data_IF_389949605554
#
_entry.id   IF_389949605554
#
_cell.length_a   1.000
_cell.length_b   1.000
_cell.length_c   1.000
_cell.angle_alpha   90.00
_cell.angle_beta   90.00
_cell.angle_gamma   90.00
#
_symmetry.space_group_name_H-M   'P 1'
#
loop_
_entity.id
_entity.type
_entity.pdbx_description
1 polymer ?
#
# COMPACT_ATOMS: atom_id res chain seq x y z
N UNK A 1 -9.24 -37.33 -18.05
CA UNK A 1 -7.51 -37.06 -16.64
C UNK A 1 -8.21 -36.00 -16.28
N UNK A 2 -8.43 -35.87 -14.80
CA UNK A 2 -8.99 -34.30 -14.46
C UNK A 2 -7.74 -33.76 -13.64
N UNK A 3 -7.19 -33.39 -14.26
CA UNK A 3 -6.26 -31.92 -13.78
C UNK A 3 -6.58 -31.31 -12.43
N UNK A 4 -6.81 -32.29 -11.80
CA UNK A 4 -7.56 -31.21 -10.45
C UNK A 4 -6.47 -30.58 -9.63
N UNK A 5 -7.07 -28.87 -9.83
CA UNK A 5 -6.14 -28.28 -9.49
C UNK A 5 -5.74 -28.04 -8.23
N UNK A 6 -4.72 -28.45 -7.97
CA UNK A 6 -4.69 -28.50 -6.42
C UNK A 6 -4.05 -27.38 -5.66
N UNK A 7 -5.10 -26.39 -5.48
CA UNK A 7 -4.91 -25.35 -4.74
C UNK A 7 -4.68 -25.89 -2.90
N UNK A 8 -3.47 -25.43 -3.27
CA UNK A 8 -2.77 -25.74 -1.69
C UNK A 8 -4.14 -24.75 -0.53
N UNK A 9 -4.38 -25.23 0.33
CA UNK A 9 -5.20 -24.15 1.12
C UNK A 9 -4.81 -23.14 1.85
N UNK A 10 -4.80 -21.72 1.55
CA UNK A 10 -4.09 -20.97 2.71
C UNK A 10 -4.10 -21.04 3.66
N UNK A 11 -3.01 -21.46 4.35
CA UNK A 11 -2.82 -22.12 5.86
C UNK A 11 -3.36 -20.84 6.74
N UNK A 12 -4.00 -21.54 7.84
CA UNK A 12 -4.74 -20.66 8.95
C UNK A 12 -3.47 -19.41 9.79
N UNK A 13 -2.32 -19.72 9.42
CA UNK A 13 -1.76 -18.50 10.07
C UNK A 13 -1.21 -17.46 8.94
N UNK A 14 -1.75 -17.29 7.90
CA UNK A 14 -1.65 -16.65 6.82
C UNK A 14 -1.44 -14.75 7.06
N UNK A 15 -3.17 -14.85 7.66
CA UNK A 15 -2.88 -13.47 8.45
C UNK A 15 -2.47 -12.96 9.29
N UNK A 16 -1.70 -13.48 10.07
CA UNK A 16 -0.51 -13.25 10.92
C UNK A 16 1.01 -12.98 10.79
N UNK A 17 1.02 -13.87 9.32
CA UNK A 17 2.39 -13.78 8.82
C UNK A 17 2.30 -12.08 7.76
N UNK A 18 1.07 -11.62 7.36
CA UNK A 18 0.59 -10.50 6.89
C UNK A 18 0.75 -9.33 8.42
N UNK A 19 0.08 -9.78 9.34
CA UNK A 19 -0.05 -8.69 10.36
C UNK A 19 1.08 -8.94 11.35
N UNK A 20 1.85 -9.43 11.82
CA UNK A 20 2.84 -9.40 12.53
C UNK A 20 3.79 -8.59 12.19
N UNK A 21 4.35 -8.48 11.06
CA UNK A 21 5.73 -7.63 10.86
C UNK A 21 5.25 -6.16 10.79
N UNK A 22 3.99 -5.36 10.76
CA UNK A 22 3.02 -4.43 10.67
C UNK A 22 3.25 -3.78 12.41
N UNK A 23 3.19 -5.07 13.10
CA UNK A 23 3.70 -4.74 14.44
C UNK A 23 4.85 -3.72 15.02
N UNK A 24 5.93 -4.17 14.30
CA UNK A 24 7.16 -3.82 14.67
C UNK A 24 7.56 -2.22 14.06
N UNK A 25 6.53 -2.16 12.63
CA UNK A 25 6.26 -0.95 11.99
C UNK A 25 5.76 0.06 13.37
N UNK A 26 4.25 -0.07 13.34
CA UNK A 26 3.72 0.28 14.51
C UNK A 26 4.48 0.38 15.96
N UNK A 27 5.33 0.02 16.40
CA UNK A 27 6.21 -0.20 17.52
C UNK A 27 7.01 1.17 17.20
N UNK A 28 7.82 1.11 16.15
CA UNK A 28 8.10 2.31 16.09
C UNK A 28 7.39 3.65 16.07
N UNK A 29 6.83 3.79 14.96
CA UNK A 29 5.59 4.80 15.15
C UNK A 29 4.96 5.22 16.73
N UNK A 30 4.72 4.51 17.59
CA UNK A 30 4.28 4.53 19.04
C UNK A 30 5.65 5.60 19.23
N UNK A 31 7.15 4.14 19.38
CA UNK A 31 8.42 5.25 19.61
C UNK A 31 8.83 6.47 19.28
N UNK A 32 8.31 6.60 18.39
CA UNK A 32 9.33 7.67 17.49
C UNK A 32 7.66 9.08 17.34
N UNK A 33 6.37 9.05 17.88
CA UNK A 33 5.28 9.77 17.67
C UNK A 33 5.18 11.11 18.31
N UNK A 34 6.49 11.67 19.21
CA UNK A 34 6.60 12.96 19.20
C UNK A 34 7.63 13.58 18.66
N UNK A 35 8.15 12.54 17.76
CA UNK A 35 9.00 13.63 16.53
C UNK A 35 8.59 13.34 15.63
N UNK A 36 8.22 14.26 15.27
CA UNK A 36 7.35 14.90 13.56
C UNK A 36 7.07 16.24 13.07
N UNK A 37 7.12 16.75 12.22
CA UNK A 37 6.88 18.27 12.04
C UNK A 37 5.40 18.88 13.02
N UNK A 38 4.34 17.63 12.88
CA UNK A 38 3.17 18.14 13.49
C UNK A 38 3.01 17.59 14.52
N UNK A 39 3.53 16.70 15.17
CA UNK A 39 3.42 15.25 15.85
C UNK A 39 1.77 14.11 15.26
N UNK A 40 1.98 12.95 15.37
CA UNK A 40 1.48 12.10 14.86
C UNK A 40 -0.07 12.32 14.86
N UNK A 41 -0.63 12.39 15.94
CA UNK A 41 -2.19 12.94 16.31
C UNK A 41 -2.57 13.61 15.54
N UNK A 42 -2.06 14.72 15.28
CA UNK A 42 -2.92 15.64 14.01
C UNK A 42 -2.92 15.32 13.27
N UNK A 43 -2.45 13.93 12.16
CA UNK A 43 -2.92 13.13 11.52
C UNK A 43 -3.91 12.76 11.08
N UNK A 44 -4.08 12.58 12.69
CA UNK A 44 -6.24 11.51 12.87
C UNK A 44 -7.10 12.63 12.59
N UNK A 45 -6.57 14.32 12.35
CA UNK A 45 -7.93 14.56 12.00
C UNK A 45 -8.45 14.77 10.88
N UNK A 46 -9.58 14.97 10.62
CA UNK A 46 -10.59 14.79 9.27
C UNK A 46 -10.54 16.11 8.70
N UNK A 47 -9.90 15.75 7.52
CA UNK A 47 -10.18 17.51 7.27
C UNK A 47 -11.20 18.00 6.81
N UNK A 48 -10.97 19.29 7.36
CA UNK A 48 -12.39 20.34 6.93
C UNK A 48 -12.51 20.79 5.52
N UNK A 49 -11.60 20.53 4.80
CA UNK A 49 -11.51 20.95 2.95
C UNK A 49 -12.31 19.90 2.34
N UNK A 50 -13.50 20.24 1.35
CA UNK A 50 -14.64 19.32 0.92
C UNK A 50 -13.09 18.99 -0.22
N UNK A 51 -13.73 17.82 -0.43
CA UNK A 51 -13.04 17.24 -1.80
C UNK A 51 -11.76 16.27 -1.29
N UNK A 52 -11.00 15.84 -0.35
CA UNK A 52 -10.19 14.97 0.51
C UNK A 52 -10.27 13.40 -0.28
N UNK A 53 -11.47 12.97 -0.32
CA UNK A 53 -12.11 11.93 -0.80
C UNK A 53 -11.93 11.34 -2.22
N UNK A 54 -12.43 12.80 -2.72
CA UNK A 54 -12.41 12.97 -4.12
C UNK A 54 -11.31 12.85 -5.26
N UNK A 55 -9.96 13.44 -4.09
CA UNK A 55 -8.48 13.23 -4.51
C UNK A 55 -7.87 12.02 -4.29
N UNK A 56 -8.44 11.38 -3.17
CA UNK A 56 -7.86 9.76 -2.77
C UNK A 56 -8.59 8.87 -3.83
N UNK A 57 -10.24 9.44 -4.55
CA UNK A 57 -10.17 7.92 -5.37
C UNK A 57 -9.53 8.54 -6.44
N UNK A 58 -9.55 10.01 -7.14
CA UNK A 58 -8.21 10.09 -8.39
C UNK A 58 -7.08 9.52 -8.31
N UNK A 59 -6.43 9.65 -6.98
CA UNK A 59 -5.11 8.80 -6.61
C UNK A 59 -4.81 7.13 -6.92
N UNK A 60 -6.18 6.56 -6.73
CA UNK A 60 -6.46 5.36 -6.69
C UNK A 60 -6.94 4.89 -8.72
N UNK A 61 -7.22 5.67 -9.08
CA UNK A 61 -7.58 6.00 -10.69
C UNK A 61 -5.95 6.23 -11.18
N UNK A 62 -5.17 6.79 -10.79
CA UNK A 62 -4.31 7.57 -11.55
C UNK A 62 -2.92 6.26 -11.46
N UNK A 63 -3.40 5.83 -10.34
CA UNK A 63 -2.59 4.54 -9.58
C UNK A 63 -2.40 3.72 -10.42
N UNK A 64 -3.68 3.18 -10.50
CA UNK A 64 -4.14 1.77 -11.50
C UNK A 64 -4.13 1.89 -13.05
N UNK A 65 -4.22 3.32 -13.22
CA UNK A 65 -3.91 3.60 -14.88
C UNK A 65 -2.60 3.24 -14.66
N UNK A 66 -1.80 4.01 -14.07
CA UNK A 66 0.15 3.47 -14.23
C UNK A 66 0.08 2.34 -13.99
N UNK A 67 -0.16 1.46 -13.79
CA UNK A 67 -0.12 -0.19 -13.39
C UNK A 67 -0.53 -0.49 -14.59
N UNK A 68 -1.63 -0.19 -15.07
CA UNK A 68 -2.23 -0.87 -16.24
C UNK A 68 -1.66 -0.56 -17.41
N UNK A 69 -0.94 0.53 -17.33
CA UNK A 69 -0.17 0.86 -18.52
C UNK A 69 1.55 0.32 -18.57
N UNK A 70 1.64 0.59 -17.19
CA UNK A 70 3.46 -0.49 -17.17
C UNK A 70 3.06 -2.53 -17.70
N UNK A 71 1.90 -2.68 -16.95
CA UNK A 71 1.73 -3.94 -17.04
C UNK A 71 2.02 -4.53 -18.71
N UNK A 72 1.23 -3.26 -19.25
CA UNK A 72 0.90 -3.86 -20.67
C UNK A 72 1.98 -3.21 -21.49
N UNK A 73 3.42 -2.39 -21.46
CA UNK A 73 4.82 -2.59 -21.61
C UNK A 73 5.11 -3.14 -21.36
N UNK A 74 5.58 -3.85 -20.23
CA UNK A 74 6.67 -5.00 -20.04
C UNK A 74 5.75 -6.05 -20.49
N UNK A 75 5.05 -6.56 -20.71
CA UNK A 75 4.05 -7.86 -21.26
C UNK A 75 4.61 -7.83 -22.86
N UNK A 76 4.16 -6.75 -23.73
CA UNK A 76 4.60 -6.44 -24.96
C UNK A 76 6.04 -6.59 -25.01
N UNK A 77 7.12 -6.26 -24.55
CA UNK A 77 8.21 -5.97 -24.46
C UNK A 77 8.77 -7.83 -23.91
N UNK A 78 7.74 -8.52 -23.71
CA UNK A 78 8.36 -9.87 -23.16
C UNK A 78 9.38 -9.61 -21.98
N UNK A 79 8.90 -8.33 -21.02
CA UNK A 79 10.58 -8.36 -20.20
C UNK A 79 10.12 -9.15 -18.75
N UNK A 80 9.92 -10.57 -18.63
CA UNK A 80 9.39 -11.38 -17.91
C UNK A 80 9.89 -10.68 -16.69
N UNK A 81 11.44 -10.47 -16.26
CA UNK A 81 11.76 -10.45 -15.04
C UNK A 81 10.98 -8.76 -14.19
N UNK A 82 10.28 -8.50 -15.09
CA UNK A 82 9.35 -6.77 -14.71
C UNK A 82 8.05 -7.18 -14.83
N UNK A 83 7.65 -7.96 -15.09
CA UNK A 83 6.36 -9.04 -14.85
C UNK A 83 5.77 -8.39 -13.59
N UNK A 84 4.68 -8.43 -13.04
CA UNK A 84 3.99 -8.47 -11.85
C UNK A 84 3.60 -9.87 -10.84
N UNK A 85 4.18 -9.78 -9.92
CA UNK A 85 4.08 -11.11 -9.93
C UNK A 85 2.19 -12.15 -9.90
N UNK A 86 2.40 -12.89 -10.05
CA UNK A 86 0.81 -13.51 -9.80
C UNK A 86 0.41 -13.94 -8.38
N UNK A 87 -0.63 -13.54 -7.98
CA UNK A 87 -1.42 -13.89 -7.16
C UNK A 87 -1.60 -15.01 -6.85
N UNK A 88 -1.61 -15.54 -6.04
CA UNK A 88 -2.47 -16.45 -5.48
C UNK A 88 -3.82 -16.70 -5.73
N UNK A 89 -4.88 -17.63 -6.45
CA UNK A 89 -6.05 -16.94 -6.40
C UNK A 89 -6.66 -17.92 -4.83
N UNK A 90 -5.99 -18.62 -3.93
CA UNK A 90 -6.37 -18.86 -2.89
C UNK A 90 -5.79 -17.78 -2.08
N UNK A 91 -5.31 -16.89 -2.08
CA UNK A 91 -4.87 -15.53 -0.94
C UNK A 91 -5.77 -15.25 -0.34
N UNK A 92 -6.80 -15.13 -0.28
CA UNK A 92 -8.13 -14.95 0.84
C UNK A 92 -8.28 -15.95 1.55
N UNK A 93 -7.83 -16.99 0.87
CA UNK A 93 -8.51 -18.52 1.92
C UNK A 93 -9.81 -18.79 1.72
N UNK A 94 -10.57 -19.85 2.60
CA UNK A 94 -11.49 -20.15 2.37
C UNK A 94 -12.62 -19.72 4.10
N UNK A 95 -13.54 -19.72 4.22
CA UNK A 95 -14.35 -19.35 5.01
C UNK A 95 -14.25 -17.96 5.85
N UNK A 96 -13.87 -18.01 6.82
CA UNK A 96 -13.38 -17.26 8.22
C UNK A 96 -11.95 -16.55 7.63
N UNK A 97 -11.22 -17.27 7.27
CA UNK A 97 -10.43 -16.95 6.66
C UNK A 97 -10.14 -15.65 5.68
N UNK A 98 -11.33 -15.86 4.78
CA UNK A 98 -11.47 -14.71 3.74
C UNK A 98 -11.79 -13.49 4.44
N UNK A 99 -12.31 -13.53 5.66
CA UNK A 99 -12.43 -12.15 5.97
C UNK A 99 -11.47 -11.54 7.10
N UNK A 100 -10.30 -12.40 7.49
CA UNK A 100 -9.14 -12.21 8.28
C UNK A 100 -8.15 -11.88 7.31
N UNK A 101 -8.12 -12.40 6.29
CA UNK A 101 -7.31 -11.71 5.08
C UNK A 101 -7.31 -10.59 4.44
N UNK A 102 -8.99 -10.32 3.97
CA UNK A 102 -9.32 -9.33 3.56
C UNK A 102 -8.67 -7.88 4.60
N UNK A 103 -9.69 -8.22 5.56
CA UNK A 103 -8.65 -7.52 6.90
C UNK A 103 -7.12 -6.96 6.95
N UNK A 104 -6.34 -7.85 6.58
CA UNK A 104 -5.34 -7.84 7.19
C UNK A 104 -4.53 -7.23 5.95
N UNK A 105 -4.99 -7.36 4.82
CA UNK A 105 -4.89 -7.23 3.00
C UNK A 105 -5.04 -5.38 3.16
N UNK A 106 -6.06 -5.45 3.17
CA UNK A 106 -6.75 -3.67 2.63
C UNK A 106 -7.03 -3.14 3.60
N UNK A 107 -7.05 -3.52 5.06
CA UNK A 107 -7.38 -2.81 6.06
C UNK A 107 -5.85 -2.54 7.02
N UNK A 108 -5.35 -3.17 7.56
CA UNK A 108 -4.66 -3.55 8.60
C UNK A 108 -3.01 -3.14 7.85
N UNK A 109 -2.61 -3.52 7.24
CA UNK A 109 -1.33 -3.61 6.31
C UNK A 109 -1.18 -2.17 5.90
N UNK A 110 -2.32 -1.70 5.28
CA UNK A 110 -2.12 -0.47 4.54
C UNK A 110 -1.93 0.63 5.68
N UNK A 111 -2.99 0.61 6.84
CA UNK A 111 -3.03 1.29 7.64
C UNK A 111 -1.99 1.82 8.73
N UNK A 112 -0.87 0.88 8.50
CA UNK A 112 0.47 0.68 9.62
C UNK A 112 1.66 1.12 9.01
N UNK A 113 1.24 0.94 7.63
CA UNK A 113 2.31 1.35 6.25
C UNK A 113 2.21 2.82 6.37
N UNK A 114 1.07 3.55 6.18
CA UNK A 114 0.70 4.87 5.90
C UNK A 114 1.32 5.38 7.68
N UNK A 115 0.78 5.01 8.09
CA UNK A 115 1.21 5.06 9.70
C UNK A 115 2.90 5.59 9.41
N UNK A 116 3.39 4.79 9.44
CA UNK A 116 4.66 4.70 9.47
C UNK A 116 5.69 5.67 8.25
N UNK A 117 4.70 5.05 6.55
CA UNK A 117 5.77 6.16 6.07
C UNK A 117 5.22 7.65 5.55
N UNK A 118 4.27 7.99 5.93
CA UNK A 118 3.90 9.44 5.49
C UNK A 118 3.64 9.69 6.59
N UNK A 119 3.21 9.18 7.57
CA UNK A 119 2.55 9.92 9.56
C UNK A 119 3.97 10.20 10.00
N UNK A 120 5.17 9.28 10.08
CA UNK A 120 6.75 8.89 10.92
C UNK A 120 7.64 9.58 9.47
N UNK A 121 8.21 8.83 8.39
CA UNK A 121 8.92 8.87 8.27
C UNK A 121 9.12 10.17 6.83
N UNK A 122 8.16 10.29 6.20
CA UNK A 122 7.75 11.41 5.40
C UNK A 122 7.94 12.81 6.44
N UNK A 123 6.68 13.06 6.85
CA UNK A 123 6.88 13.78 7.96
C UNK A 123 7.93 14.44 8.96
N UNK A 124 8.94 13.85 9.31
CA UNK A 124 10.15 14.08 9.94
C UNK A 124 11.17 14.12 8.80
N UNK A 125 11.21 13.89 7.43
CA UNK A 125 12.27 14.48 6.36
C UNK A 125 11.82 15.54 6.05
N UNK A 126 10.23 15.99 5.71
CA UNK A 126 10.14 17.27 5.36
C UNK A 126 10.89 18.54 5.88
N UNK A 127 10.61 18.73 7.16
CA UNK A 127 11.81 19.98 7.43
C UNK A 127 12.81 19.58 6.88
N UNK A 128 13.41 18.82 7.15
CA UNK A 128 15.22 19.06 6.82
C UNK A 128 15.29 19.04 5.32
N UNK A 129 15.12 18.06 4.46
CA UNK A 129 14.98 18.19 3.11
C UNK A 129 14.57 18.00 1.69
N UNK A 130 12.95 19.46 2.14
CA UNK A 130 11.78 19.90 1.75
C UNK A 130 11.30 18.60 1.02
N UNK A 131 9.66 18.92 0.45
CA UNK A 131 9.02 18.02 0.46
C UNK A 131 9.22 16.92 -0.94
N UNK A 132 9.58 17.55 -2.29
CA UNK A 132 10.11 16.56 -3.16
C UNK A 132 10.90 16.16 -3.12
N UNK A 133 12.45 15.73 -2.13
CA UNK A 133 13.35 14.88 -1.98
C UNK A 133 12.77 14.31 -0.83
N UNK A 134 12.02 14.77 0.02
CA UNK A 134 11.18 13.67 1.22
C UNK A 134 10.57 12.44 0.45
N UNK A 135 9.12 13.27 -0.17
CA UNK A 135 8.49 12.17 -1.32
C UNK A 135 9.44 11.34 -2.41
N UNK A 136 10.39 11.72 -2.35
CA UNK A 136 10.97 10.85 -3.64
C UNK A 136 11.67 9.65 -2.90
N UNK A 137 12.58 9.67 -2.00
CA UNK A 137 13.08 9.00 -1.08
C UNK A 137 12.12 7.73 -0.07
N UNK A 138 11.24 8.63 0.45
CA UNK A 138 10.09 8.02 1.35
C UNK A 138 9.10 6.75 0.22
N UNK A 139 9.38 7.03 -1.52
CA UNK A 139 8.59 6.57 -2.35
C UNK A 139 9.74 5.34 -2.81
N UNK A 140 11.29 5.40 -2.76
CA UNK A 140 12.32 4.94 -3.28
C UNK A 140 12.14 3.31 -2.13
N UNK A 141 12.04 3.58 -0.97
CA UNK A 141 12.43 2.96 0.16
C UNK A 141 11.00 2.10 0.31
N UNK A 142 10.26 2.50 0.39
CA UNK A 142 8.24 1.85 0.09
C UNK A 142 8.48 0.83 -0.77
N UNK A 143 9.40 1.33 -2.10
CA UNK A 143 9.19 0.71 -3.32
C UNK A 143 10.26 -0.46 -3.13
N UNK A 144 11.20 -0.50 -2.18
CA UNK A 144 12.46 -1.33 -2.01
C UNK A 144 12.16 -2.37 -1.13
N UNK A 145 11.23 -2.00 0.09
CA UNK A 145 10.60 -3.32 1.09
C UNK A 145 9.86 -4.32 0.49
N UNK A 146 9.11 -3.93 -0.58
CA UNK A 146 7.90 -4.89 -1.81
C UNK A 146 9.35 -5.75 -2.47
N UNK A 147 10.01 -6.29 -2.28
CA UNK A 147 11.02 -6.98 -2.33
C UNK A 147 11.12 -7.91 -4.26
N UNK A 148 10.08 -7.30 -4.65
CA UNK A 148 9.54 -8.00 -6.14
C UNK A 148 10.33 -7.37 -7.30
N UNK A 149 10.89 -7.40 -8.07
CA UNK A 149 11.45 -6.47 -9.33
C UNK A 149 9.85 -6.00 -10.07
N UNK A 150 9.06 -6.95 -10.84
CA UNK A 150 8.00 -6.29 -11.49
C UNK A 150 7.48 -5.54 -10.69
N UNK A 151 6.83 -5.63 -9.33
CA UNK A 151 6.54 -4.19 -8.27
C UNK A 151 7.59 -2.84 -8.21
N UNK A 152 8.12 -2.80 -8.51
CA UNK A 152 9.11 -2.06 -8.38
C UNK A 152 8.26 -0.58 -8.71
N UNK A 153 8.28 -0.46 -10.10
CA UNK A 153 7.95 0.40 -10.81
C UNK A 153 6.47 1.04 -10.63
N UNK A 154 5.60 -0.09 -10.61
CA UNK A 154 4.09 -0.29 -9.82
C UNK A 154 3.85 0.96 -8.46
N UNK A 155 4.53 0.34 -8.03
CA UNK A 155 4.83 0.58 -6.00
C UNK A 155 5.22 1.98 -5.52
N UNK A 156 6.15 2.33 -6.78
CA UNK A 156 6.94 3.88 -6.56
C UNK A 156 5.88 4.62 -7.07
N UNK A 157 5.14 4.42 -8.52
CA UNK A 157 4.21 5.68 -8.35
C UNK A 157 3.29 5.48 -7.71
N UNK A 158 2.65 4.43 -7.25
CA UNK A 158 1.54 4.48 -6.24
C UNK A 158 2.10 5.37 -5.30
N UNK A 159 3.28 4.68 -4.70
CA UNK A 159 3.92 5.14 -3.09
C UNK A 159 4.30 7.08 -3.33
N UNK A 160 4.44 7.61 -4.99
CA UNK A 160 4.94 8.99 -4.63
C UNK A 160 3.80 9.76 -5.00
N UNK A 161 2.41 9.42 -5.80
CA UNK A 161 0.40 10.02 -6.09
C UNK A 161 0.58 9.96 -3.89
N UNK A 162 0.34 8.83 -3.35
CA UNK A 162 -0.18 8.55 -1.91
C UNK A 162 0.70 9.63 -1.56
N UNK A 163 1.69 9.94 -1.20
CA UNK A 163 2.80 11.11 -0.59
C UNK A 163 2.41 12.01 -0.76
N UNK A 164 2.23 12.95 -2.12
CA UNK A 164 1.97 13.87 -2.29
C UNK A 164 0.51 14.11 -2.02
N UNK A 165 -0.55 13.11 -1.78
CA UNK A 165 -1.85 13.49 -1.52
C UNK A 165 -1.75 13.22 -0.10
N UNK A 166 -0.99 12.95 0.75
CA UNK A 166 -1.08 13.07 2.46
C UNK A 166 -0.53 14.64 2.12
N UNK A 167 0.66 15.19 1.49
CA UNK A 167 0.97 16.82 1.74
C UNK A 167 0.29 17.39 1.55
N UNK A 168 -1.06 16.81 0.72
CA UNK A 168 -2.07 18.06 0.38
C UNK A 168 -2.87 18.39 1.02
N UNK A 169 -3.14 17.18 1.85
CA UNK A 169 -4.96 16.92 2.94
C UNK A 169 -4.15 16.88 4.33
N UNK A 170 -2.88 16.66 4.73
CA UNK A 170 -2.47 16.93 6.15
C UNK A 170 -2.80 16.01 6.66
N UNK A 171 -3.45 15.04 6.48
CA UNK A 171 -4.10 13.78 6.90
C UNK A 171 -3.50 12.33 7.02
N UNK A 172 -3.86 11.60 7.35
CA UNK A 172 -3.74 9.86 7.16
C UNK A 172 -4.58 9.53 6.73
N UNK A 173 -6.07 9.87 6.55
CA UNK A 173 -6.71 9.11 6.01
C UNK A 173 -7.37 8.67 5.01
N UNK A 174 -6.72 10.25 4.06
CA UNK A 174 -6.99 10.15 2.62
C UNK A 174 -5.51 9.49 2.16
N UNK A 175 -4.50 9.15 2.32
CA UNK A 175 -3.64 7.75 1.89
C UNK A 175 -4.35 6.70 2.02
N UNK A 176 -4.01 6.62 2.98
CA UNK A 176 -5.11 5.27 3.67
C UNK A 176 -6.20 4.75 3.06
N UNK A 177 -7.07 5.82 2.31
CA UNK A 177 -8.11 5.08 1.94
C UNK A 177 -7.60 5.03 0.47
N UNK A 178 -7.28 5.25 0.03
CA UNK A 178 -6.26 5.34 -1.34
C UNK A 178 -5.34 3.90 -1.20
N UNK A 179 -4.76 3.89 -0.41
CA UNK A 179 -4.01 2.65 -0.40
C UNK A 179 -4.64 1.18 0.07
N UNK A 180 -5.96 1.33 1.26
CA UNK A 180 -6.75 0.29 1.70
C UNK A 180 -7.43 -0.37 -0.14
N UNK A 181 -8.09 0.99 -1.05
CA UNK A 181 -8.89 0.70 -2.23
C UNK A 181 -7.80 0.03 -3.24
N UNK A 182 -6.52 0.53 -3.18
CA UNK A 182 -5.73 -0.43 -4.12
C UNK A 182 -5.68 -1.52 -3.87
N UNK A 183 -5.33 -2.04 -2.71
CA UNK A 183 -5.18 -3.36 -1.91
C UNK A 183 -6.56 -4.45 -2.35
N UNK A 184 -7.24 -3.49 -2.05
CA UNK A 184 -9.18 -4.21 -1.55
C UNK A 184 -9.21 -4.62 -3.83
N UNK A 185 -9.33 -3.73 -4.25
CA UNK A 185 -9.01 -4.18 -5.64
C UNK A 185 -7.86 -4.81 -6.14
N UNK A 186 -6.83 -4.89 -5.66
CA UNK A 186 -6.33 -6.24 -5.92
C UNK A 186 -6.39 -7.71 -5.63
N UNK A 187 -6.69 -7.59 -4.71
CA UNK A 187 -6.95 -8.77 -3.35
C UNK A 187 -8.44 -9.74 -4.48
N UNK A 188 -9.52 -8.48 -4.63
CA UNK A 188 -10.55 -8.78 -5.11
C UNK A 188 -10.31 -9.50 -6.92
N UNK A 189 -9.38 -8.96 -7.78
CA UNK A 189 -9.21 -9.32 -8.87
C UNK A 189 -8.11 -10.91 -8.76
N UNK A 190 -7.38 -11.37 -8.08
CA UNK A 190 -6.83 -12.18 -7.85
C UNK A 190 -7.30 -13.13 -7.39
N UNK A 191 -8.42 -13.16 -6.69
CA UNK A 191 -9.91 -14.05 -6.29
C UNK A 191 -10.59 -14.52 -7.08
N UNK A 192 -10.57 -13.57 -7.88
CA UNK A 192 -11.77 -13.66 -9.31
C UNK A 192 -11.13 -14.26 -10.19
N UNK A 193 -9.85 -14.14 -10.81
CA UNK A 193 -8.89 -14.65 -11.96
C UNK A 193 -8.81 -16.00 -11.67
#
# INVERSE_FOLDING_TARGET
MCIRDRYSPVPWYYPWILAVPQLLLLGLVLSFSGVGYKGIKSFFTIPDTPGWVSAAILTVIFSIGAILVYSVVVYKLEITYLMPPQIDKGILGDGSLVLANLFAIAIWVPFVEELFFRGLLLSVWVPYYGETKSILWVSLIFMLVHSHPGLYVPVFISSLLISVLFIKTGTIWAPFLSHAVQNLLVAVVAASA
#
